data_IF_193794961615
#
_entry.id   IF_193794961615
#
_cell.length_a   1.000
_cell.length_b   1.000
_cell.length_c   1.000
_cell.angle_alpha   90.00
_cell.angle_beta   90.00
_cell.angle_gamma   90.00
#
_symmetry.space_group_name_H-M   'P 1'
#
loop_
_entity.id
_entity.type
_entity.pdbx_description
1 polymer ?
#
# COMPACT_ATOMS: atom_id res chain seq x y z
N UNK A 1 2.87 -2.60 -30.15
CA UNK A 1 2.55 -2.06 -28.68
C UNK A 1 2.36 -2.57 -27.45
N UNK A 2 2.97 -1.81 -26.71
CA UNK A 2 3.18 -2.19 -24.82
C UNK A 2 1.73 -2.06 -24.19
N UNK A 3 1.44 -3.31 -23.39
CA UNK A 3 0.41 -3.25 -22.75
C UNK A 3 1.01 -4.14 -21.46
N UNK A 4 1.14 -3.14 -19.97
CA UNK A 4 1.61 -3.26 -18.75
C UNK A 4 2.30 -4.48 -19.02
N UNK A 5 3.87 -4.43 -19.33
CA UNK A 5 5.23 -4.71 -19.61
C UNK A 5 4.54 -5.95 -20.70
N UNK A 6 4.52 -6.20 -21.20
CA UNK A 6 4.04 -7.33 -22.33
C UNK A 6 4.20 -7.01 -23.44
N UNK A 7 4.77 -7.37 -24.66
CA UNK A 7 4.83 -6.72 -25.78
C UNK A 7 3.74 -7.54 -26.66
N UNK A 8 3.15 -6.64 -27.40
CA UNK A 8 2.26 -6.77 -28.19
C UNK A 8 2.11 -6.80 -29.81
N UNK A 9 2.08 -7.44 -30.87
CA UNK A 9 2.59 -8.18 -31.77
C UNK A 9 1.20 -7.44 -32.69
N UNK A 10 1.34 -6.05 -33.45
CA UNK A 10 0.00 -5.73 -34.42
C UNK A 10 0.49 -6.46 -35.72
N UNK A 11 -0.65 -7.27 -36.27
CA UNK A 11 -0.25 -8.51 -37.55
C UNK A 11 -0.81 -6.99 -38.68
N UNK A 12 -0.17 -6.24 -39.63
CA UNK A 12 -0.53 -5.28 -40.39
C UNK A 12 -0.94 -6.38 -41.40
N UNK A 13 -2.67 -6.48 -42.26
CA UNK A 13 -3.23 -6.82 -43.18
C UNK A 13 -3.11 -5.51 -43.95
N UNK A 14 -2.42 -5.77 -45.01
CA UNK A 14 -2.46 -4.80 -46.38
C UNK A 14 -4.05 -4.74 -46.88
N UNK A 15 -4.26 -3.52 -46.49
CA UNK A 15 -6.32 -3.01 -47.11
C UNK A 15 -5.88 -3.43 -48.39
N UNK A 16 -6.72 -4.39 -48.87
CA UNK A 16 -7.48 -4.36 -50.54
C UNK A 16 -8.33 -3.38 -50.82
N UNK A 17 -8.41 -2.73 -51.79
CA UNK A 17 -8.96 -1.74 -51.97
C UNK A 17 -10.31 -1.84 -52.47
N UNK A 18 -11.97 -0.42 -51.80
CA UNK A 18 -12.33 -0.58 -52.82
C UNK A 18 -12.97 0.98 -53.18
N UNK A 19 -13.53 1.16 -54.31
CA UNK A 19 -13.87 2.95 -54.89
C UNK A 19 -15.12 3.11 -54.55
N UNK A 20 -15.26 4.08 -53.90
CA UNK A 20 -16.19 5.17 -53.38
C UNK A 20 -17.19 5.86 -54.77
N UNK A 21 -18.29 5.26 -54.98
CA UNK A 21 -19.25 5.69 -55.85
C UNK A 21 -19.86 6.87 -55.17
N UNK A 22 -19.95 7.55 -56.06
CA UNK A 22 -20.53 9.25 -55.97
C UNK A 22 -21.89 9.24 -56.18
N UNK A 23 -22.13 9.82 -54.80
CA UNK A 23 -23.20 9.75 -54.42
C UNK A 23 -23.75 11.49 -54.97
N UNK A 24 -25.11 11.68 -55.79
CA UNK A 24 -25.94 12.50 -55.93
C UNK A 24 -25.84 13.67 -55.11
N UNK A 25 -25.49 15.54 -54.87
CA UNK A 25 -25.38 16.36 -53.99
C UNK A 25 -26.98 16.76 -54.32
N UNK A 26 -27.80 16.54 -53.71
CA UNK A 26 -29.25 16.87 -53.75
C UNK A 26 -29.14 17.89 -52.17
N UNK A 27 -29.36 19.33 -52.44
CA UNK A 27 -29.62 20.85 -51.49
C UNK A 27 -30.34 20.18 -50.34
N UNK A 28 -31.08 19.49 -50.69
CA UNK A 28 -32.10 18.99 -49.20
C UNK A 28 -31.85 18.15 -48.60
N UNK A 29 -30.82 17.40 -48.70
CA UNK A 29 -30.17 16.06 -48.45
C UNK A 29 -28.94 16.93 -47.09
N UNK A 30 -28.48 18.19 -48.00
CA UNK A 30 -27.04 18.83 -47.43
C UNK A 30 -27.98 19.87 -46.25
N UNK A 31 -28.90 20.06 -46.17
CA UNK A 31 -29.97 20.79 -45.51
C UNK A 31 -30.22 19.92 -44.00
N UNK A 32 -30.64 18.53 -44.31
CA UNK A 32 -30.95 17.45 -43.22
C UNK A 32 -30.07 17.22 -42.33
N UNK A 33 -28.67 16.99 -43.72
CA UNK A 33 -27.44 16.88 -42.76
C UNK A 33 -27.37 17.87 -41.92
N UNK A 34 -27.30 19.16 -42.05
CA UNK A 34 -26.56 20.21 -41.13
C UNK A 34 -27.45 20.29 -39.81
N UNK A 35 -28.90 20.44 -39.90
CA UNK A 35 -30.07 20.06 -39.27
C UNK A 35 -29.61 19.10 -37.80
N UNK A 36 -29.33 17.71 -38.80
CA UNK A 36 -29.42 16.53 -37.73
C UNK A 36 -28.18 16.81 -37.18
N UNK A 37 -26.75 17.46 -37.65
CA UNK A 37 -25.41 17.36 -37.20
C UNK A 37 -25.74 18.42 -36.19
N UNK A 38 -26.64 19.93 -36.17
CA UNK A 38 -26.87 20.96 -34.99
C UNK A 38 -27.19 20.10 -34.18
N UNK A 39 -28.23 18.81 -34.17
CA UNK A 39 -28.94 18.96 -33.04
C UNK A 39 -28.26 17.61 -32.19
N UNK A 40 -27.57 16.85 -32.99
CA UNK A 40 -26.33 16.18 -32.07
C UNK A 40 -25.46 16.54 -31.78
N UNK A 41 -24.81 17.26 -32.32
CA UNK A 41 -23.81 18.45 -31.13
C UNK A 41 -24.56 19.26 -30.41
N UNK A 42 -25.72 19.75 -30.23
CA UNK A 42 -26.36 20.18 -29.06
C UNK A 42 -26.71 19.33 -27.57
N UNK A 43 -27.24 18.10 -28.25
CA UNK A 43 -27.30 16.87 -27.12
C UNK A 43 -26.12 16.48 -27.04
N UNK A 44 -24.82 16.22 -27.70
CA UNK A 44 -23.62 15.87 -26.76
C UNK A 44 -22.94 16.77 -26.16
N UNK A 45 -23.13 18.00 -26.65
CA UNK A 45 -23.03 19.18 -25.36
C UNK A 45 -23.63 19.32 -24.04
N UNK A 46 -24.99 18.70 -24.79
CA UNK A 46 -25.49 18.72 -22.94
C UNK A 46 -25.27 17.56 -22.06
N UNK A 47 -24.98 16.46 -22.60
CA UNK A 47 -24.42 15.43 -21.86
C UNK A 47 -23.46 15.58 -21.45
N UNK A 48 -22.28 16.12 -22.06
CA UNK A 48 -21.08 16.24 -21.62
C UNK A 48 -21.47 17.34 -20.09
N UNK A 49 -21.95 18.14 -20.10
CA UNK A 49 -22.15 19.39 -19.43
C UNK A 49 -22.97 18.22 -18.08
N UNK A 50 -24.15 17.77 -17.96
CA UNK A 50 -24.33 16.44 -17.22
C UNK A 50 -23.32 15.80 -16.63
N UNK A 51 -22.62 15.34 -17.56
CA UNK A 51 -21.66 14.32 -16.82
C UNK A 51 -20.64 15.29 -15.75
N UNK A 52 -20.40 16.08 -16.19
CA UNK A 52 -19.22 17.42 -15.26
C UNK A 52 -20.24 17.51 -13.74
N UNK A 53 -21.34 16.89 -13.52
CA UNK A 53 -22.06 17.22 -12.36
C UNK A 53 -22.24 15.89 -11.76
N UNK A 54 -21.56 15.11 -12.44
CA UNK A 54 -21.73 13.27 -11.16
C UNK A 54 -20.58 13.73 -10.41
N UNK A 55 -21.11 13.24 -9.41
CA UNK A 55 -19.92 13.11 -8.08
C UNK A 55 -19.72 11.58 -8.28
N UNK A 56 -18.95 10.96 -9.22
CA UNK A 56 -18.23 10.22 -9.68
C UNK A 56 -16.71 9.94 -10.34
N UNK A 57 -15.61 9.60 -9.84
CA UNK A 57 -14.31 9.24 -10.25
C UNK A 57 -14.51 8.85 -11.44
N UNK A 58 -13.87 8.92 -12.61
CA UNK A 58 -13.70 7.61 -14.12
C UNK A 58 -13.33 6.55 -13.61
N UNK A 59 -13.58 5.54 -13.86
CA UNK A 59 -13.36 3.88 -13.80
C UNK A 59 -11.92 3.57 -14.82
N UNK A 60 -11.07 3.32 -14.18
CA UNK A 60 -9.78 2.72 -14.64
C UNK A 60 -8.98 1.58 -14.43
N UNK A 61 -10.57 0.47 -14.62
CA UNK A 61 -10.01 -0.91 -13.80
C UNK A 61 -9.36 -1.48 -12.87
N UNK A 62 -8.71 -0.47 -11.95
CA UNK A 62 -8.37 -0.44 -10.80
C UNK A 62 -8.81 0.26 -9.46
N UNK A 63 -9.08 1.41 -9.58
CA UNK A 63 -9.20 2.65 -8.73
C UNK A 63 -9.92 2.12 -8.04
N UNK A 64 -10.84 1.33 -7.87
CA UNK A 64 -12.67 1.10 -6.94
C UNK A 64 -12.93 0.06 -7.90
N UNK A 65 -14.02 -0.65 -6.54
CA UNK A 65 -14.65 -2.19 -6.56
C UNK A 65 -15.48 -1.78 -7.94
N UNK A 66 -15.62 -2.61 -9.12
CA UNK A 66 -16.41 -2.36 -10.20
C UNK A 66 -17.98 -2.70 -9.85
N UNK A 67 -18.31 -3.22 -9.09
CA UNK A 67 -19.85 -3.30 -8.32
C UNK A 67 -20.26 -1.79 -7.87
N UNK A 68 -19.64 -1.77 -7.05
CA UNK A 68 -19.43 -0.28 -5.81
C UNK A 68 -19.10 0.59 -6.68
N UNK A 69 -18.55 0.70 -7.77
CA UNK A 69 -18.58 2.08 -8.77
C UNK A 69 -19.34 1.69 -9.28
N UNK A 70 -20.12 0.89 -10.22
CA UNK A 70 -21.37 0.52 -11.06
C UNK A 70 -22.93 1.00 -10.47
N UNK A 71 -22.97 0.34 -9.39
CA UNK A 71 -24.31 1.20 -8.32
C UNK A 71 -23.84 3.09 -8.11
N UNK A 72 -23.05 3.33 -7.58
CA UNK A 72 -22.74 4.59 -7.88
C UNK A 72 -22.67 5.49 -8.98
N UNK A 73 -22.47 4.87 -10.22
CA UNK A 73 -22.86 5.03 -11.81
C UNK A 73 -24.18 5.21 -11.62
N UNK A 74 -25.17 3.92 -11.15
CA UNK A 74 -26.04 3.74 -11.85
C UNK A 74 -27.54 4.90 -10.83
N UNK A 75 -26.79 5.00 -9.21
CA UNK A 75 -27.57 6.09 -8.80
C UNK A 75 -27.17 7.42 -9.06
N UNK A 76 -26.18 7.89 -9.86
CA UNK A 76 -25.92 9.35 -10.51
C UNK A 76 -27.20 9.19 -11.56
N UNK A 77 -26.98 8.59 -12.26
CA UNK A 77 -27.92 8.41 -13.62
C UNK A 77 -29.24 8.60 -13.22
N UNK A 78 -29.79 7.98 -11.93
CA UNK A 78 -31.06 7.91 -11.42
C UNK A 78 -30.94 9.52 -10.83
N UNK A 79 -30.23 10.14 -10.00
CA UNK A 79 -30.19 11.34 -9.47
C UNK A 79 -30.46 12.44 -10.50
N UNK A 80 -29.81 12.10 -12.20
CA UNK A 80 -30.05 13.20 -13.21
C UNK A 80 -31.31 12.88 -14.59
N UNK A 81 -32.35 11.91 -14.04
CA UNK A 81 -33.37 11.34 -14.01
C UNK A 81 -32.67 10.47 -16.02
N UNK A 82 -31.42 10.14 -15.98
CA UNK A 82 -31.39 9.48 -17.13
C UNK A 82 -31.64 7.74 -17.62
N UNK A 83 -32.75 7.83 -17.50
CA UNK A 83 -33.42 6.42 -17.37
C UNK A 83 -33.61 5.66 -18.72
N UNK A 84 -33.29 5.92 -20.19
CA UNK A 84 -33.20 5.21 -21.21
C UNK A 84 -31.68 4.56 -21.27
N UNK A 85 -31.96 3.28 -21.58
CA UNK A 85 -30.87 2.53 -21.26
C UNK A 85 -29.58 2.71 -22.77
N UNK A 86 -29.94 3.70 -23.96
CA UNK A 86 -29.22 4.07 -25.02
C UNK A 86 -28.69 5.24 -24.26
N UNK A 87 -28.95 6.58 -23.22
CA UNK A 87 -28.94 7.39 -23.04
C UNK A 87 -27.25 7.07 -21.29
N UNK A 88 -27.96 6.31 -20.85
CA UNK A 88 -27.27 5.51 -20.10
C UNK A 88 -25.92 5.27 -20.64
N UNK A 89 -25.91 4.45 -21.86
CA UNK A 89 -24.55 3.67 -22.18
C UNK A 89 -23.89 4.85 -22.86
N UNK A 90 -24.49 5.75 -23.38
CA UNK A 90 -23.51 7.10 -24.18
C UNK A 90 -22.88 7.78 -22.83
N UNK A 91 -23.39 7.99 -21.51
CA UNK A 91 -22.84 8.66 -20.47
C UNK A 91 -22.45 7.72 -20.11
N UNK A 92 -22.33 6.68 -19.61
CA UNK A 92 -21.28 5.54 -19.12
C UNK A 92 -20.01 5.79 -20.13
N UNK A 93 -19.66 6.13 -21.33
CA UNK A 93 -18.27 5.91 -21.84
C UNK A 93 -17.83 7.18 -21.18
N UNK A 94 -18.21 8.27 -20.39
CA UNK A 94 -17.38 9.86 -20.29
C UNK A 94 -17.05 9.34 -18.98
N UNK A 95 -17.15 8.25 -18.29
CA UNK A 95 -16.75 7.91 -16.60
C UNK A 95 -15.76 6.74 -17.32
N UNK A 96 -15.25 5.95 -18.62
CA UNK A 96 -13.84 5.26 -18.36
C UNK A 96 -12.58 5.82 -18.69
N UNK A 97 -11.95 4.89 -18.65
CA UNK A 97 -10.62 5.43 -18.80
C UNK A 97 -9.59 4.13 -19.32
N UNK A 98 -8.79 4.76 -19.78
CA UNK A 98 -7.47 3.67 -20.24
C UNK A 98 -7.86 2.58 -20.59
N UNK A 99 -7.57 1.56 -20.08
CA UNK A 99 -7.73 0.67 -21.27
C UNK A 99 -9.77 -0.60 -21.27
N UNK A 100 -10.54 0.54 -19.85
CA UNK A 100 -11.68 0.64 -19.86
C UNK A 100 -12.85 1.00 -21.29
N UNK A 101 -11.78 1.89 -22.02
CA UNK A 101 -12.42 2.63 -23.49
C UNK A 101 -12.30 1.78 -24.55
N UNK A 102 -11.38 1.33 -24.62
CA UNK A 102 -11.03 -0.16 -25.91
C UNK A 102 -12.27 -1.18 -25.33
N UNK A 103 -12.29 -1.82 -24.02
CA UNK A 103 -13.89 -2.45 -23.30
C UNK A 103 -14.73 -1.94 -23.83
N UNK A 104 -15.13 -0.79 -24.07
CA UNK A 104 -16.16 -0.31 -24.05
C UNK A 104 -16.21 0.00 -25.47
N UNK A 105 -15.35 0.39 -26.63
CA UNK A 105 -15.53 0.21 -28.14
C UNK A 105 -16.13 -1.21 -28.38
N UNK A 106 -14.84 -2.19 -27.69
CA UNK A 106 -15.35 -3.69 -28.22
C UNK A 106 -16.68 -3.43 -27.67
N UNK A 107 -17.22 -3.63 -26.62
CA UNK A 107 -18.81 -3.86 -26.14
C UNK A 107 -19.74 -2.85 -27.62
N UNK A 108 -19.64 -1.83 -27.66
CA UNK A 108 -20.21 -1.53 -28.59
C UNK A 108 -20.45 -2.12 -30.19
N UNK A 109 -19.66 -3.15 -30.60
CA UNK A 109 -19.22 -3.75 -31.20
C UNK A 109 -20.01 -5.17 -30.82
N UNK A 110 -20.37 -5.43 -30.17
CA UNK A 110 -20.75 -6.48 -29.67
C UNK A 110 -22.24 -7.28 -29.24
N UNK A 111 -22.52 -5.41 -28.53
CA UNK A 111 -23.86 -5.69 -27.96
C UNK A 111 -24.68 -4.11 -28.47
N UNK A 112 -23.79 -3.29 -29.38
CA UNK A 112 -24.51 -2.11 -30.04
C UNK A 112 -24.92 -0.56 -28.71
N UNK A 113 -25.74 0.01 -29.06
CA UNK A 113 -26.18 1.23 -28.24
C UNK A 113 -27.65 0.57 -27.67
N UNK A 114 -28.04 -0.27 -28.48
CA UNK A 114 -29.48 -0.47 -28.38
C UNK A 114 -29.98 -1.67 -27.71
N UNK A 115 -28.77 -1.86 -27.20
CA UNK A 115 -28.74 -3.22 -26.09
C UNK A 115 -29.35 -2.38 -24.82
N UNK A 116 -30.06 -3.83 -23.98
CA UNK A 116 -30.29 -3.28 -22.76
C UNK A 116 -29.36 -2.88 -21.85
N UNK A 117 -29.32 -1.88 -20.90
CA UNK A 117 -28.26 -1.63 -19.91
C UNK A 117 -27.61 -3.02 -19.37
N UNK A 118 -28.83 -3.96 -18.53
CA UNK A 118 -28.48 -5.08 -18.09
C UNK A 118 -27.27 -5.90 -18.43
N UNK A 119 -27.42 -5.96 -19.89
CA UNK A 119 -26.32 -6.84 -20.22
C UNK A 119 -25.18 -5.90 -20.61
N UNK A 120 -24.74 -4.50 -20.67
CA UNK A 120 -23.72 -3.72 -20.81
C UNK A 120 -23.42 -4.03 -19.10
N UNK A 121 -24.20 -3.73 -18.18
CA UNK A 121 -23.93 -3.80 -16.51
C UNK A 121 -23.03 -5.42 -15.99
N UNK A 122 -23.47 -6.16 -16.71
CA UNK A 122 -23.42 -7.98 -16.30
C UNK A 122 -22.04 -7.63 -17.26
N UNK A 123 -21.87 -7.56 -18.24
CA UNK A 123 -20.45 -7.67 -19.13
C UNK A 123 -19.46 -7.09 -18.13
N UNK A 124 -19.58 -6.17 -18.16
CA UNK A 124 -18.50 -4.53 -17.09
C UNK A 124 -18.22 -5.32 -15.89
N UNK A 125 -19.01 -6.03 -15.09
CA UNK A 125 -19.07 -6.76 -13.86
C UNK A 125 -18.36 -8.15 -13.98
N UNK A 126 -18.70 -9.18 -15.45
CA UNK A 126 -18.11 -9.91 -15.35
C UNK A 126 -16.53 -9.81 -16.21
N UNK A 127 -16.37 -8.87 -16.22
CA UNK A 127 -14.70 -8.37 -17.12
C UNK A 127 -14.17 -7.54 -15.66
N UNK A 128 -14.70 -6.61 -14.37
CA UNK A 128 -13.91 -5.87 -13.98
C UNK A 128 -13.99 -6.37 -13.05
N UNK A 129 -15.38 -6.96 -11.60
CA UNK A 129 -15.48 -6.99 -10.90
C UNK A 129 -14.34 -8.18 -10.23
N UNK A 130 -13.88 -7.85 -9.49
CA UNK A 130 -12.58 -8.72 -8.74
C UNK A 130 -13.41 -9.70 -7.86
N UNK A 131 -13.48 -11.27 -8.37
CA UNK A 131 -13.60 -12.53 -7.97
C UNK A 131 -12.82 -13.04 -7.12
N UNK A 132 -11.45 -12.79 -7.08
CA UNK A 132 -10.55 -13.46 -6.69
C UNK A 132 -10.31 -12.81 -5.02
N UNK A 133 -9.82 -13.77 -4.08
CA UNK A 133 -9.51 -13.59 -3.24
C UNK A 133 -8.40 -12.63 -2.49
N UNK A 134 -7.67 -12.30 -3.38
CA UNK A 134 -6.68 -11.67 -3.47
C UNK A 134 -7.06 -10.00 -2.59
N UNK A 135 -7.43 -9.15 -2.89
CA UNK A 135 -7.72 -7.83 -2.47
C UNK A 135 -8.63 -8.27 -0.98
N UNK A 136 -10.07 -9.16 -0.99
CA UNK A 136 -9.89 -9.66 0.56
C UNK A 136 -8.65 -10.14 1.80
N UNK A 137 -7.73 -10.78 0.80
CA UNK A 137 -6.71 -11.19 1.56
C UNK A 137 -6.00 -9.97 2.25
N UNK A 138 -5.64 -9.26 1.23
CA UNK A 138 -4.67 -7.89 1.42
C UNK A 138 -5.44 -7.17 2.39
N UNK A 139 -7.34 -6.46 2.48
CA UNK A 139 -7.67 -5.96 3.27
C UNK A 139 -7.89 -6.60 4.81
N UNK A 140 -7.99 -7.64 4.90
CA UNK A 140 -7.85 -8.48 5.65
C UNK A 140 -7.06 -8.34 6.53
N UNK A 141 -5.63 -8.59 5.77
CA UNK A 141 -4.26 -8.61 6.65
C UNK A 141 -3.74 -7.03 6.59
N UNK A 142 -4.02 -6.22 6.35
CA UNK A 142 -3.59 -5.05 6.57
C UNK A 142 -3.41 -4.12 8.03
N UNK A 143 -1.64 -4.06 7.89
CA UNK A 143 -1.46 -3.91 9.27
C UNK A 143 -0.91 -2.43 9.93
N UNK A 144 -0.91 -1.94 10.92
CA UNK A 144 -0.10 -0.90 10.93
C UNK A 144 1.03 -1.48 11.66
N UNK A 145 2.32 -0.19 10.72
CA UNK A 145 3.36 -0.49 10.49
C UNK A 145 4.56 0.66 11.18
N UNK A 146 3.43 1.29 10.42
CA UNK A 146 4.59 3.22 11.02
C UNK A 146 3.52 4.52 10.49
N UNK A 147 3.55 5.44 11.43
CA UNK A 147 2.58 6.73 10.41
C UNK A 147 1.65 7.17 11.13
N UNK A 148 0.42 7.55 10.83
CA UNK A 148 -0.71 8.60 11.83
C UNK A 148 -1.56 7.08 12.23
N UNK A 149 -1.75 6.95 13.24
CA UNK A 149 -2.54 5.99 13.79
C UNK A 149 -4.17 5.98 13.37
N UNK A 150 -4.26 7.50 13.19
CA UNK A 150 -6.06 7.67 11.95
C UNK A 150 -6.41 7.73 11.21
N UNK A 151 -4.74 7.92 10.30
CA UNK A 151 -4.20 7.58 8.21
C UNK A 151 -4.71 5.92 8.49
N UNK A 152 -4.09 5.23 8.86
CA UNK A 152 -4.15 3.83 9.10
C UNK A 152 -5.65 3.44 9.62
N UNK A 153 -5.98 3.68 10.65
CA UNK A 153 -7.38 3.13 10.76
C UNK A 153 -8.59 3.61 9.22
N UNK A 154 -8.36 5.00 8.87
CA UNK A 154 -9.68 5.45 8.07
C UNK A 154 -9.37 4.53 6.47
N UNK A 155 -7.74 4.45 6.71
CA UNK A 155 -7.57 3.41 5.11
C UNK A 155 -7.82 1.58 5.41
N UNK A 156 -7.23 1.22 6.17
CA UNK A 156 -8.04 0.15 6.71
C UNK A 156 -9.98 -0.03 6.73
N UNK A 157 -10.41 1.20 7.04
CA UNK A 157 -11.58 1.11 7.24
C UNK A 157 -12.04 0.56 5.48
N UNK A 158 -11.88 2.01 5.09
CA UNK A 158 -12.01 2.05 3.56
C UNK A 158 -11.80 0.38 2.53
N UNK A 159 -10.51 -0.24 2.70
CA UNK A 159 -10.35 -1.28 2.29
C UNK A 159 -11.43 -2.50 2.80
N UNK A 160 -11.84 -2.35 4.06
CA UNK A 160 -12.89 -3.56 4.30
C UNK A 160 -14.32 -3.72 3.41
N UNK A 161 -14.59 -1.55 3.22
CA UNK A 161 -15.83 -1.19 2.62
C UNK A 161 -15.65 -1.50 1.64
N UNK A 162 -14.76 -1.46 0.86
CA UNK A 162 -14.61 -1.46 -0.83
C UNK A 162 -14.80 -3.15 -1.25
N UNK A 163 -14.63 -4.50 -0.12
CA UNK A 163 -15.16 -5.64 0.00
C UNK A 163 -16.05 -5.74 0.44
N UNK A 164 -16.59 -5.25 1.58
CA UNK A 164 -17.63 -5.84 1.83
C UNK A 164 -18.76 -4.37 2.23
N UNK A 165 -19.64 -3.72 1.95
CA UNK A 165 -20.21 -2.23 1.98
C UNK A 165 -21.17 -3.29 3.29
N UNK A 166 -21.72 -3.90 3.76
CA UNK A 166 -22.82 -4.39 4.61
C UNK A 166 -22.10 -5.02 5.98
N UNK A 167 -20.90 -4.73 6.17
CA UNK A 167 -20.05 -5.60 7.24
C UNK A 167 -20.65 -4.77 8.10
N UNK A 168 -20.98 -5.38 9.40
CA UNK A 168 -21.18 -4.76 10.92
C UNK A 168 -20.31 -3.90 11.56
N UNK A 169 -20.50 -2.82 12.44
CA UNK A 169 -19.27 -1.50 12.88
C UNK A 169 -18.44 -2.49 13.92
N UNK A 170 -19.02 -3.31 14.72
CA UNK A 170 -18.59 -4.05 15.73
C UNK A 170 -17.58 -4.68 14.81
N UNK A 171 -17.71 -5.50 13.77
CA UNK A 171 -16.53 -6.63 13.20
C UNK A 171 -15.95 -5.52 12.43
N UNK A 172 -16.18 -4.63 12.12
CA UNK A 172 -15.16 -3.20 11.53
C UNK A 172 -14.21 -2.84 12.43
N UNK A 173 -14.53 -2.54 13.38
CA UNK A 173 -14.21 -2.36 15.10
C UNK A 173 -13.05 -3.18 15.28
N UNK A 174 -13.28 -4.72 15.29
CA UNK A 174 -12.56 -5.47 15.84
C UNK A 174 -11.59 -5.90 14.89
N UNK A 175 -12.01 -5.41 13.32
CA UNK A 175 -10.76 -5.97 12.34
C UNK A 175 -9.95 -5.10 12.30
N UNK A 176 -9.77 -3.52 12.54
CA UNK A 176 -9.37 -2.44 12.32
C UNK A 176 -8.19 -2.45 13.75
N UNK A 177 -8.70 -2.76 14.84
CA UNK A 177 -7.55 -3.00 16.01
C UNK A 177 -7.01 -4.31 16.18
N UNK A 178 -7.67 -5.23 15.51
CA UNK A 178 -7.04 -6.42 15.38
C UNK A 178 -5.42 -6.50 14.60
N UNK A 179 -5.63 -4.83 13.61
CA UNK A 179 -4.28 -4.66 12.69
C UNK A 179 -3.39 -3.63 13.60
N UNK A 180 -3.46 -3.46 14.68
CA UNK A 180 -2.94 -2.52 15.77
C UNK A 180 -1.93 -2.97 16.53
N UNK A 181 -0.80 -2.36 16.57
CA UNK A 181 0.75 -2.85 17.86
C UNK A 181 -0.36 -3.06 19.12
N UNK A 182 0.02 -3.92 20.06
CA UNK A 182 -0.13 -4.44 21.29
C UNK A 182 -0.20 -3.02 22.46
N UNK A 183 0.63 -2.18 22.37
CA UNK A 183 0.75 -1.15 23.00
C UNK A 183 -0.39 -0.08 22.61
N UNK A 184 -0.84 -0.24 21.59
CA UNK A 184 -2.10 0.69 21.19
C UNK A 184 -3.20 -0.01 21.93
N UNK A 185 -3.38 -1.23 21.28
CA UNK A 185 -4.65 -2.08 22.21
C UNK A 185 -5.14 -1.94 23.27
N UNK A 186 -3.87 -2.37 24.18
CA UNK A 186 -3.99 -2.50 25.24
C UNK A 186 -4.77 -1.08 26.00
N UNK A 187 -4.45 0.33 25.38
CA UNK A 187 -4.97 1.33 26.12
C UNK A 187 -6.86 1.64 25.41
N UNK A 188 -6.86 1.13 24.13
CA UNK A 188 -8.32 1.02 24.09
C UNK A 188 -9.47 0.05 25.06
N UNK A 189 -10.29 0.67 25.21
CA UNK A 189 -11.30 0.26 25.82
C UNK A 189 -12.62 -0.62 24.95
N UNK A 190 -12.67 -1.84 24.89
CA UNK A 190 -13.69 -2.51 23.89
C UNK A 190 -14.89 -2.07 23.99
N UNK A 191 -15.28 -1.72 25.44
CA UNK A 191 -16.53 -1.25 25.72
C UNK A 191 -17.14 -0.39 25.42
N UNK A 192 -16.39 0.56 25.36
CA UNK A 192 -16.76 1.67 24.83
C UNK A 192 -16.72 2.09 23.38
N UNK A 193 -16.56 1.78 22.65
CA UNK A 193 -15.53 2.08 21.83
C UNK A 193 -17.11 1.28 20.99
N UNK A 194 -18.53 1.71 20.57
CA UNK A 194 -19.05 1.03 19.64
C UNK A 194 -19.45 1.55 18.18
N UNK A 195 -18.76 2.98 18.31
CA UNK A 195 -18.36 3.36 16.61
C UNK A 195 -17.19 3.38 15.78
N UNK A 196 -17.00 3.38 15.06
CA UNK A 196 -15.85 3.58 14.26
C UNK A 196 -15.14 5.18 14.55
N UNK A 197 -16.01 6.10 14.72
CA UNK A 197 -15.70 7.20 14.89
C UNK A 197 -15.17 7.15 16.62
N UNK A 198 -15.96 6.09 17.44
CA UNK A 198 -15.28 6.73 18.64
C UNK A 198 -13.64 6.20 18.68
N UNK A 199 -13.27 4.97 17.92
CA UNK A 199 -12.26 4.35 17.60
C UNK A 199 -10.99 5.30 17.30
N UNK A 200 -11.67 6.30 15.76
CA UNK A 200 -10.67 7.35 15.22
C UNK A 200 -10.41 8.41 16.71
N UNK A 201 -11.18 8.87 17.17
CA UNK A 201 -10.98 9.90 18.81
C UNK A 201 -10.19 9.17 19.15
N UNK A 202 -10.51 8.41 19.84
CA UNK A 202 -9.32 7.19 20.78
C UNK A 202 -8.00 7.49 20.09
N UNK A 203 -7.79 6.87 18.78
CA UNK A 203 -6.68 6.67 17.95
C UNK A 203 -5.64 8.01 18.31
N UNK A 204 -6.54 8.99 17.82
CA UNK A 204 -6.23 10.74 17.67
C UNK A 204 -5.46 10.52 19.25
N UNK A 205 -6.23 10.76 20.32
CA UNK A 205 -5.45 10.85 21.58
C UNK A 205 -4.18 9.80 21.81
N UNK A 206 -4.08 9.08 20.87
CA UNK A 206 -3.02 8.27 21.25
C UNK A 206 -1.39 8.20 20.28
N UNK A 207 -1.53 9.13 19.40
CA UNK A 207 -0.61 9.24 18.33
C UNK A 207 0.72 9.83 18.52
N UNK A 208 0.78 10.40 20.12
CA UNK A 208 2.01 10.37 20.48
C UNK A 208 2.72 9.91 21.43
N UNK A 209 2.15 8.40 21.50
CA UNK A 209 2.94 7.01 21.18
C UNK A 209 3.72 6.71 20.37
N UNK A 210 3.38 6.56 18.86
CA UNK A 210 3.57 6.73 17.80
C UNK A 210 5.11 7.03 18.16
N UNK A 211 5.15 8.81 18.25
CA UNK A 211 6.27 9.52 18.20
C UNK A 211 7.14 9.23 18.99
N UNK A 212 6.90 9.40 20.36
CA UNK A 212 7.88 8.68 21.09
C UNK A 212 8.62 7.75 20.63
N UNK A 213 7.98 5.54 20.45
CA UNK A 213 8.87 5.02 20.05
C UNK A 213 9.52 5.63 19.25
N UNK A 214 9.09 6.19 18.20
CA UNK A 214 10.14 6.42 16.74
C UNK A 214 11.80 7.26 17.61
N UNK A 215 11.33 7.91 18.54
CA UNK A 215 12.60 8.63 18.82
C UNK A 215 13.49 7.65 19.84
N UNK A 216 12.33 6.96 20.67
CA UNK A 216 13.59 5.46 21.47
C UNK A 216 14.37 4.72 20.76
N UNK A 217 13.84 4.17 19.13
CA UNK A 217 14.68 3.57 18.21
C UNK A 217 15.55 4.62 17.82
N UNK A 218 15.21 5.65 17.21
CA UNK A 218 16.53 6.67 17.39
C UNK A 218 17.64 6.64 18.15
N UNK A 219 17.71 6.76 19.17
CA UNK A 219 18.27 6.95 20.08
C UNK A 219 19.01 5.26 20.53
N UNK A 220 18.91 4.20 19.98
CA UNK A 220 19.34 3.05 19.83
C UNK A 220 20.21 3.12 19.15
N UNK A 221 19.91 3.06 17.55
CA UNK A 221 20.67 3.29 16.44
C UNK A 221 21.97 4.20 16.38
N UNK A 222 21.89 5.49 17.44
CA UNK A 222 23.00 6.50 17.41
C UNK A 222 23.90 5.22 18.91
N UNK A 223 23.75 4.34 19.14
CA UNK A 223 24.60 3.26 20.30
C UNK A 223 25.16 2.16 19.57
N UNK A 224 25.35 2.09 18.48
CA UNK A 224 26.25 1.27 18.24
C UNK A 224 28.06 1.69 18.79
N UNK A 225 28.04 0.56 19.43
CA UNK A 225 29.51 0.57 20.09
C UNK A 225 30.58 0.96 19.21
N UNK A 226 31.09 1.81 19.21
CA UNK A 226 32.47 1.64 18.26
C UNK A 226 33.08 0.59 18.56
N UNK A 227 33.41 -0.49 18.17
CA UNK A 227 34.21 -1.38 18.39
C UNK A 227 35.65 -0.90 18.14
N UNK A 228 35.84 -0.55 19.75
CA UNK A 228 37.61 -0.38 20.00
C UNK A 228 38.82 -1.14 19.89
N UNK A 229 39.52 -0.51 19.66
CA UNK A 229 40.96 -1.52 19.17
C UNK A 229 41.25 -2.05 20.61
N UNK A 230 42.01 -3.17 20.56
CA UNK A 230 41.71 -4.42 21.88
C UNK A 230 42.98 -3.72 22.05
N UNK A 231 43.26 -3.29 23.27
CA UNK A 231 44.77 -3.18 23.62
C UNK A 231 45.87 -4.55 24.16
N UNK A 232 45.06 -5.59 24.66
CA UNK A 232 45.38 -6.91 24.71
C UNK A 232 46.01 -7.10 23.79
N UNK A 233 45.02 -7.23 22.57
CA UNK A 233 45.67 -7.84 20.50
C UNK A 233 47.19 -6.97 20.55
N UNK A 234 46.98 -5.96 20.80
CA UNK A 234 47.99 -4.39 20.16
C UNK A 234 49.32 -5.07 20.82
N UNK A 235 49.46 -5.15 22.21
CA UNK A 235 50.62 -5.78 23.00
C UNK A 235 51.04 -6.95 22.68
N UNK A 236 50.50 -8.22 22.38
CA UNK A 236 51.01 -9.50 21.91
C UNK A 236 51.34 -9.39 20.32
N UNK A 237 51.68 -8.02 19.42
CA UNK A 237 51.60 -8.22 18.15
C UNK A 237 50.82 -9.08 17.20
N UNK A 238 49.84 -9.05 18.11
CA UNK A 238 48.53 -10.54 17.44
C UNK A 238 47.98 -9.40 16.31
N UNK A 239 48.27 -8.36 15.64
CA UNK A 239 47.10 -6.88 15.08
C UNK A 239 46.46 -6.29 15.34
N UNK A 240 46.00 -5.60 15.02
CA UNK A 240 44.75 -4.91 15.68
C UNK A 240 43.11 -5.78 15.26
N UNK A 241 42.93 -6.26 16.38
CA UNK A 241 41.47 -6.50 16.60
C UNK A 241 40.10 -5.72 17.38
N UNK A 242 39.27 -5.72 16.97
CA UNK A 242 38.06 -4.70 17.37
C UNK A 242 37.24 -5.73 18.09
N UNK A 243 36.94 -5.73 19.97
CA UNK A 243 36.61 -6.41 20.44
C UNK A 243 36.77 -5.87 21.63
N UNK A 244 35.29 -6.35 23.11
CA UNK A 244 36.07 -5.60 24.35
C UNK A 244 36.73 -6.15 25.00
N UNK A 245 37.80 -5.80 25.87
CA UNK A 245 39.21 -6.30 26.68
C UNK A 245 38.25 -7.44 27.29
N UNK A 246 37.08 -7.56 27.69
CA UNK A 246 36.71 -8.44 28.83
C UNK A 246 36.51 -9.58 27.76
N UNK A 247 36.48 -9.90 26.10
CA UNK A 247 36.02 -10.86 25.39
C UNK A 247 37.46 -11.30 24.66
N UNK A 248 38.06 -10.39 24.85
CA UNK A 248 39.76 -11.15 24.60
C UNK A 248 39.91 -12.22 24.80
N UNK A 249 40.42 -13.20 23.85
CA UNK A 249 41.03 -14.72 24.14
C UNK A 249 42.04 -14.60 24.77
N UNK A 250 42.99 -13.49 24.43
CA UNK A 250 44.41 -13.84 24.96
C UNK A 250 44.31 -13.04 26.54
N UNK A 251 42.95 -12.54 27.66
CA UNK A 251 43.30 -11.83 28.30
C UNK A 251 43.56 -13.01 29.67
N UNK A 252 43.11 -14.24 29.16
CA UNK A 252 43.59 -15.42 30.22
C UNK A 252 44.97 -15.87 30.20
N UNK A 253 45.89 -15.47 28.89
CA UNK A 253 46.89 -15.95 29.13
C UNK A 253 47.89 -14.86 29.75
N UNK A 254 47.32 -13.70 30.02
CA UNK A 254 48.03 -12.79 30.40
C UNK A 254 48.01 -12.58 32.15
N UNK A 255 46.96 -13.06 32.55
CA UNK A 255 46.44 -13.00 34.05
C UNK A 255 47.01 -14.76 34.52
N UNK A 256 47.68 -15.58 33.97
CA UNK A 256 48.08 -16.70 34.20
C UNK A 256 50.22 -16.51 34.01
N UNK A 257 50.12 -15.50 33.28
CA UNK A 257 51.47 -15.32 33.34
C UNK A 257 51.61 -13.99 34.48
N UNK A 258 50.93 -13.17 35.02
CA UNK A 258 51.19 -12.69 36.22
C UNK A 258 51.08 -13.47 37.05
N UNK A 259 49.87 -14.37 37.76
CA UNK A 259 50.10 -15.07 38.36
C UNK A 259 51.62 -15.68 39.00
N UNK A 260 51.74 -16.22 37.68
CA UNK A 260 52.76 -17.18 37.27
C UNK A 260 54.49 -15.90 38.05
N UNK A 261 54.30 -14.85 37.55
CA UNK A 261 55.39 -13.73 38.16
C UNK A 261 55.07 -13.66 39.62
N UNK A 262 54.08 -13.25 39.82
CA UNK A 262 53.47 -13.32 41.72
C UNK A 262 53.85 -14.77 42.18
N UNK A 263 54.12 -15.49 41.56
CA UNK A 263 54.11 -16.87 42.94
C UNK A 263 55.88 -16.83 42.96
N UNK A 264 56.56 -16.71 41.71
CA UNK A 264 57.94 -16.53 41.68
C UNK A 264 58.45 -15.39 42.29
N UNK A 265 57.74 -14.35 42.89
CA UNK A 265 58.25 -13.34 43.47
C UNK A 265 58.17 -13.39 45.41
N UNK A 266 56.89 -14.15 45.28
CA UNK A 266 56.55 -14.48 46.77
C UNK A 266 57.71 -15.55 47.22
N UNK A 267 57.94 -16.75 46.34
CA UNK A 267 59.01 -17.85 46.84
C UNK A 267 60.40 -16.90 46.90
N UNK A 268 61.04 -16.53 45.88
CA UNK A 268 61.94 -15.54 46.43
C UNK A 268 62.42 -14.59 47.48
N UNK A 269 60.96 -14.02 47.97
CA UNK A 269 61.05 -13.14 49.25
C UNK A 269 60.94 -14.09 50.24
N UNK A 270 60.44 -15.43 50.42
CA UNK A 270 60.46 -16.30 51.39
C UNK A 270 61.84 -17.43 52.06
N UNK A 271 62.52 -17.35 50.51
CA UNK A 271 64.02 -17.68 50.75
C UNK A 271 64.96 -16.73 51.29
N UNK A 272 64.71 -15.47 51.08
CA UNK A 272 65.86 -14.71 51.84
C UNK A 272 65.07 -14.02 53.17
N UNK A 273 64.24 -14.31 53.40
CA UNK A 273 63.58 -13.92 54.92
C UNK A 273 64.15 -14.95 55.95
N UNK A 274 64.08 -16.18 55.10
CA UNK A 274 64.78 -17.71 56.07
C UNK A 274 66.55 -17.72 56.32
N UNK A 275 67.11 -16.82 54.71
CA UNK A 275 68.60 -16.96 54.86
C UNK A 275 69.04 -15.75 56.33
N UNK A 276 67.75 -14.90 55.91
CA UNK A 276 68.13 -13.71 57.04
C UNK A 276 68.07 -13.87 58.47
N UNK A 277 67.40 -14.68 59.12
CA UNK A 277 66.84 -15.53 60.06
C UNK A 277 67.88 -16.59 61.17
N UNK A 278 68.98 -16.86 60.03
CA UNK A 278 69.89 -18.14 60.57
C UNK A 278 71.48 -17.51 61.40
N UNK A 279 71.50 -16.16 61.30
CA UNK A 279 72.99 -15.45 61.67
C UNK A 279 73.19 -14.79 62.65
N UNK A 280 71.86 -15.31 63.23
CA UNK A 280 72.22 -14.35 64.89
C UNK A 280 72.23 -15.27 65.72
N UNK A 281 72.91 -16.31 66.28
CA UNK A 281 72.94 -16.47 67.88
C UNK A 281 74.40 -17.20 67.82
N UNK A 282 75.18 -16.77 68.23
CA UNK A 282 76.33 -16.54 69.27
C UNK A 282 77.83 -15.77 69.28
#
# INVERSE_FOLDING_TARGET
MIFQDQFLEETTQEQLSCVSKKYSEDPVVKILEKLVEGQQSKEKKSVKKLAERFVIEKFDGKNTNANQWMNVFENECARFDILKDEEKIETFRLFLEKSCTDWYSSMMIKLSLHSEWSQWKSSFLQTYANKGWASSKYALSFKYQSGSLLEYAMKKEKLLLEIRKTIDEGTLIDIIAAGLPDYITDKLNKEEIIHTSNLFNELGKLEHLVTRKKYIFKKKEDTKPIKEKCSICEKLNKGIRYHSEDSCWFKQKTNIEKDKKQIKLINNSELECELQCEDQKN
#
